data_IF_052693045994
#
_entry.id   IF_052693045994
#
_cell.length_a   1.000
_cell.length_b   1.000
_cell.length_c   1.000
_cell.angle_alpha   90.00
_cell.angle_beta   90.00
_cell.angle_gamma   90.00
#
_symmetry.space_group_name_H-M   'P 1'
#
loop_
_entity.id
_entity.type
_entity.pdbx_description
1 polymer ?
#
# COMPACT_ATOMS: atom_id res chain seq x y z
N UNK A 1 -0.63 1.30 17.65
CA UNK A 1 -0.30 0.35 18.39
C UNK A 1 -1.49 -0.44 19.13
N UNK A 2 -1.92 -1.51 19.21
CA UNK A 2 -2.66 -2.23 19.56
C UNK A 2 -3.00 -2.69 20.56
N UNK A 3 -4.43 -2.85 21.51
CA UNK A 3 -4.05 -3.14 23.03
C UNK A 3 -3.47 -4.50 23.42
N UNK A 4 -3.87 -5.64 22.19
CA UNK A 4 -3.60 -7.10 22.38
C UNK A 4 -2.07 -7.14 22.81
N UNK A 5 -1.42 -6.50 22.29
CA UNK A 5 0.46 -6.29 22.07
C UNK A 5 0.50 -6.44 23.33
N UNK A 6 0.24 -5.16 24.32
CA UNK A 6 0.07 -5.57 25.98
C UNK A 6 0.28 -6.28 26.37
N UNK A 7 -1.20 -7.17 26.61
CA UNK A 7 -1.42 -7.78 26.89
C UNK A 7 -1.10 -9.26 26.55
N UNK A 8 -0.28 -9.91 25.67
CA UNK A 8 0.67 -10.70 25.00
C UNK A 8 1.80 -10.67 26.37
N UNK A 9 2.35 -9.41 25.70
CA UNK A 9 3.75 -9.12 26.64
C UNK A 9 3.41 -8.87 28.45
N UNK A 10 2.23 -8.57 28.53
CA UNK A 10 2.22 -9.03 30.12
C UNK A 10 2.01 -10.31 30.59
N UNK A 11 0.93 -11.00 29.44
CA UNK A 11 0.87 -12.73 30.03
C UNK A 11 2.82 -13.35 29.98
N UNK A 12 3.73 -13.18 28.53
CA UNK A 12 4.66 -13.16 28.81
C UNK A 12 5.81 -13.21 29.96
N UNK A 13 5.37 -12.02 30.75
CA UNK A 13 6.29 -11.89 31.68
C UNK A 13 5.72 -12.44 32.62
N UNK A 14 4.57 -12.89 32.99
CA UNK A 14 4.21 -13.53 34.04
C UNK A 14 3.83 -15.49 34.14
N UNK A 15 4.68 -15.63 32.33
CA UNK A 15 4.70 -16.95 32.19
C UNK A 15 5.84 -17.63 33.62
N UNK A 16 5.66 -19.06 33.83
CA UNK A 16 6.62 -19.66 34.98
C UNK A 16 7.45 -20.88 33.67
N UNK A 17 8.14 -21.19 34.44
CA UNK A 17 8.40 -22.61 33.87
C UNK A 17 7.69 -23.81 33.45
N UNK A 18 7.62 -23.79 32.33
CA UNK A 18 7.05 -25.03 31.59
C UNK A 18 5.54 -24.96 31.50
N UNK A 19 4.90 -23.75 31.71
CA UNK A 19 3.92 -23.12 31.14
C UNK A 19 3.46 -22.75 29.78
N UNK A 20 1.93 -22.74 29.34
CA UNK A 20 2.24 -22.60 28.07
C UNK A 20 1.05 -21.41 28.16
N UNK A 21 0.51 -20.62 26.95
CA UNK A 21 -0.34 -19.55 26.49
C UNK A 21 -1.03 -19.97 25.22
N UNK A 22 -2.63 -19.93 24.99
CA UNK A 22 -2.76 -19.98 23.90
C UNK A 22 -4.08 -18.53 23.49
N UNK A 23 -3.73 -17.97 22.34
CA UNK A 23 -4.49 -17.03 22.62
C UNK A 23 -4.74 -16.18 21.20
N UNK A 24 -6.64 -16.09 21.17
CA UNK A 24 -6.84 -15.80 19.75
C UNK A 24 -6.50 -14.33 19.88
N UNK A 25 -6.10 -14.00 18.55
CA UNK A 25 -6.19 -12.86 18.50
C UNK A 25 -5.53 -12.03 16.59
N UNK A 26 -6.24 -10.68 16.67
CA UNK A 26 -5.84 -10.18 15.34
C UNK A 26 -4.91 -10.75 14.38
N UNK A 27 -4.92 -11.64 13.28
CA UNK A 27 -3.50 -12.20 12.46
C UNK A 27 -2.70 -10.75 11.87
N UNK A 28 -3.18 -9.80 11.94
CA UNK A 28 -2.75 -8.43 11.32
C UNK A 28 -1.47 -8.36 11.64
N UNK A 29 -1.03 -8.44 13.17
CA UNK A 29 0.67 -8.71 13.60
C UNK A 29 1.67 -9.36 13.04
N UNK A 30 0.84 -10.37 12.03
CA UNK A 30 2.32 -11.20 11.76
C UNK A 30 2.98 -10.60 10.51
N UNK A 31 1.94 -9.45 9.99
CA UNK A 31 2.29 -8.93 9.10
C UNK A 31 2.64 -7.41 8.40
N UNK A 32 2.09 -6.87 9.67
CA UNK A 32 2.37 -5.41 9.56
C UNK A 32 3.39 -4.86 10.66
N UNK A 33 3.90 -3.45 9.91
CA UNK A 33 5.21 -2.92 10.82
C UNK A 33 4.98 -2.82 12.35
N UNK A 34 3.84 -2.23 12.84
CA UNK A 34 3.62 -1.89 14.10
C UNK A 34 3.27 -3.56 15.12
N UNK A 35 3.16 -4.79 14.42
CA UNK A 35 3.77 -6.13 15.03
C UNK A 35 4.87 -6.59 15.23
N UNK A 36 6.22 -5.88 14.79
CA UNK A 36 7.65 -5.69 15.22
C UNK A 36 8.50 -6.74 16.31
N UNK A 37 8.15 -5.62 17.28
CA UNK A 37 7.89 -5.67 18.38
C UNK A 37 7.58 -7.24 18.96
N UNK A 38 6.13 -7.38 18.47
CA UNK A 38 5.50 -8.63 19.46
C UNK A 38 5.82 -10.13 18.64
N UNK A 39 6.25 -9.60 17.68
CA UNK A 39 6.80 -10.94 16.34
C UNK A 39 7.96 -11.41 17.70
N UNK A 40 9.15 -10.06 17.74
CA UNK A 40 10.31 -10.54 18.37
C UNK A 40 10.23 -10.92 19.72
N UNK A 41 9.14 -10.33 20.47
CA UNK A 41 9.19 -11.41 21.87
C UNK A 41 8.18 -12.53 22.14
N UNK A 42 7.56 -12.53 21.03
CA UNK A 42 6.54 -14.52 20.79
C UNK A 42 7.63 -15.35 20.31
N UNK A 43 8.72 -14.90 19.34
CA UNK A 43 9.08 -15.81 18.16
C UNK A 43 10.29 -16.76 19.33
N UNK A 44 10.59 -16.69 20.19
CA UNK A 44 11.64 -17.71 20.99
C UNK A 44 10.65 -18.68 21.85
N UNK A 45 9.30 -18.53 21.98
CA UNK A 45 8.50 -19.53 22.60
C UNK A 45 7.27 -19.80 21.72
N UNK A 46 7.24 -19.43 20.74
CA UNK A 46 6.10 -19.57 20.14
C UNK A 46 6.49 -21.14 19.54
N UNK A 47 5.00 -22.09 19.57
CA UNK A 47 5.25 -23.19 19.28
C UNK A 47 4.08 -23.42 18.58
N UNK A 48 3.00 -22.72 18.16
CA UNK A 48 1.79 -22.87 17.30
C UNK A 48 1.32 -21.85 16.37
N UNK A 49 0.95 -21.66 15.57
CA UNK A 49 -0.46 -20.59 14.90
C UNK A 49 -0.85 -21.12 14.10
N UNK A 50 -2.39 -20.92 14.37
CA UNK A 50 -3.38 -21.38 13.26
C UNK A 50 -3.90 -20.30 12.94
N UNK A 51 -4.23 -20.35 11.84
CA UNK A 51 -4.57 -19.03 11.04
C UNK A 51 -5.76 -19.31 10.32
N UNK A 52 -6.45 -18.36 10.79
CA UNK A 52 -7.78 -18.28 10.28
C UNK A 52 -8.16 -17.61 8.88
N UNK A 53 -7.43 -17.17 8.35
CA UNK A 53 -7.25 -16.08 6.94
C UNK A 53 -8.53 -16.16 6.66
N UNK A 54 -9.40 -16.23 5.72
CA UNK A 54 -10.59 -16.64 4.91
C UNK A 54 -11.73 -16.92 6.23
N UNK A 55 -11.71 -17.06 6.99
CA UNK A 55 -12.80 -17.43 7.67
C UNK A 55 -13.46 -16.05 9.13
N UNK A 56 -14.80 -16.41 9.10
CA UNK A 56 -15.63 -14.94 10.07
C UNK A 56 -15.57 -15.67 11.42
N UNK A 57 -15.33 -15.41 12.01
CA UNK A 57 -14.95 -16.59 13.24
C UNK A 57 -16.18 -16.18 14.11
N UNK A 58 -16.51 -14.46 14.44
CA UNK A 58 -16.50 -13.53 14.87
C UNK A 58 -18.28 -13.23 14.50
N UNK A 59 -19.29 -12.96 14.64
CA UNK A 59 -20.26 -12.94 14.06
C UNK A 59 -20.55 -11.32 13.93
N UNK A 60 -19.97 -10.42 14.49
CA UNK A 60 -19.97 -9.05 14.86
C UNK A 60 -18.91 -8.38 14.60
N UNK A 61 -17.51 -9.65 14.22
CA UNK A 61 -16.04 -8.28 14.14
C UNK A 61 -16.03 -9.16 12.88
N UNK A 62 -15.52 -8.01 11.55
CA UNK A 62 -14.76 -8.28 10.15
C UNK A 62 -13.33 -8.15 11.12
N UNK A 63 -13.07 -9.14 11.37
CA UNK A 63 -11.30 -9.12 11.57
C UNK A 63 -10.84 -10.74 11.39
N UNK A 64 -9.59 -10.91 10.43
CA UNK A 64 -8.95 -11.73 10.38
C UNK A 64 -8.14 -12.13 12.00
N UNK A 65 -8.08 -13.44 12.18
CA UNK A 65 -7.83 -13.97 13.53
C UNK A 65 -6.58 -14.70 13.40
N UNK A 66 -6.11 -15.45 14.34
CA UNK A 66 -5.39 -16.46 14.65
C UNK A 66 -5.39 -16.91 15.83
N UNK A 67 -4.85 -18.15 16.20
CA UNK A 67 -4.54 -18.88 17.13
C UNK A 67 -3.16 -18.82 17.41
N UNK A 68 -2.50 -18.22 18.96
CA UNK A 68 -0.99 -18.81 18.75
C UNK A 68 -1.02 -19.44 20.29
N UNK A 69 0.10 -19.94 19.90
CA UNK A 69 0.32 -20.72 21.49
C UNK A 69 1.57 -20.91 21.36
N UNK A 70 2.40 -19.87 22.77
CA UNK A 70 3.46 -19.96 23.49
C UNK A 70 3.22 -20.73 24.42
N UNK A 71 4.99 -21.78 24.36
CA UNK A 71 5.66 -22.59 25.75
C UNK A 71 6.61 -21.84 26.21
N UNK A 72 7.37 -21.83 27.36
CA UNK A 72 8.10 -21.29 28.12
C UNK A 72 9.39 -23.00 27.90
N UNK A 73 9.57 -22.83 26.60
CA UNK A 73 10.41 -23.85 26.18
C UNK A 73 10.45 -23.57 24.81
N UNK A 74 12.34 -22.99 24.84
CA UNK A 74 13.26 -22.79 23.66
C UNK A 74 13.13 -24.54 22.68
N UNK A 75 12.39 -23.56 21.49
CA UNK A 75 12.31 -24.53 20.18
C UNK A 75 12.76 -23.78 19.28
N UNK A 76 13.43 -24.57 17.96
CA UNK A 76 14.04 -23.64 17.06
C UNK A 76 13.04 -24.10 15.65
N UNK A 77 11.89 -24.66 15.88
CA UNK A 77 10.42 -24.75 14.81
C UNK A 77 9.37 -24.40 15.26
N UNK A 78 8.45 -24.04 14.91
CA UNK A 78 6.89 -24.01 14.98
C UNK A 78 6.08 -24.53 14.29
N UNK A 79 5.08 -25.24 14.28
CA UNK A 79 3.95 -25.03 13.58
C UNK A 79 3.03 -24.20 12.90
N UNK A 80 3.01 -23.64 11.70
CA UNK A 80 2.33 -22.95 11.17
C UNK A 80 0.86 -23.69 10.10
N UNK A 81 -0.60 -23.19 10.79
CA UNK A 81 -1.23 -24.20 9.99
C UNK A 81 -2.70 -23.30 9.57
N UNK A 82 -2.60 -23.00 8.21
CA UNK A 82 -3.47 -21.98 7.53
C UNK A 82 -5.25 -23.38 7.07
N UNK A 83 -5.87 -22.63 7.85
CA UNK A 83 -7.06 -23.36 8.18
C UNK A 83 -7.86 -23.59 7.13
N UNK A 84 -7.60 -22.92 6.03
CA UNK A 84 -8.50 -22.64 4.81
C UNK A 84 -8.55 -23.76 4.22
N UNK A 85 -7.63 -24.13 3.82
CA UNK A 85 -7.12 -25.35 2.89
C UNK A 85 -6.47 -26.35 3.79
N UNK A 86 -6.20 -26.30 5.19
CA UNK A 86 -5.73 -27.05 6.23
C UNK A 86 -4.47 -27.60 5.69
N UNK A 87 -3.42 -26.63 5.21
CA UNK A 87 -1.82 -26.58 4.94
C UNK A 87 -1.43 -26.31 6.36
N UNK A 88 -0.49 -27.26 6.78
CA UNK A 88 0.46 -27.59 7.74
C UNK A 88 1.94 -27.55 7.28
N UNK A 89 2.87 -26.85 7.79
CA UNK A 89 3.90 -26.41 7.42
C UNK A 89 4.83 -26.55 8.88
N UNK A 90 5.89 -26.95 9.03
CA UNK A 90 6.65 -26.84 10.23
C UNK A 90 7.61 -25.61 9.79
N UNK A 91 7.99 -24.52 9.90
CA UNK A 91 8.88 -23.64 10.12
C UNK A 91 9.73 -23.37 11.11
N UNK A 92 11.27 -23.63 10.48
CA UNK A 92 12.59 -22.54 11.23
C UNK A 92 12.02 -21.52 11.84
N UNK A 93 12.69 -21.37 12.37
CA UNK A 93 12.59 -19.47 13.59
C UNK A 93 13.77 -18.81 12.76
N UNK A 94 14.30 -19.51 12.49
CA UNK A 94 15.73 -18.95 11.81
C UNK A 94 15.23 -18.50 10.35
N UNK A 95 14.47 -18.78 9.68
CA UNK A 95 14.12 -18.37 8.35
C UNK A 95 13.04 -17.74 8.53
N UNK A 96 12.72 -16.74 9.49
CA UNK A 96 11.52 -16.04 9.45
C UNK A 96 12.48 -14.64 9.82
N UNK A 97 12.59 -13.58 8.96
CA UNK A 97 12.96 -12.42 9.12
C UNK A 97 12.27 -11.32 9.73
N UNK A 98 11.84 -10.14 9.58
CA UNK A 98 10.77 -9.33 10.27
C UNK A 98 9.21 -9.24 10.46
N UNK A 99 8.66 -10.10 9.34
CA UNK A 99 7.65 -10.30 8.87
C UNK A 99 7.60 -11.81 8.82
N UNK A 100 6.47 -12.71 9.11
CA UNK A 100 6.15 -14.00 9.72
C UNK A 100 5.31 -14.31 7.98
N UNK A 101 6.30 -14.42 7.21
CA UNK A 101 5.46 -14.65 5.51
C UNK A 101 5.81 -16.18 5.53
N UNK A 102 4.96 -16.86 5.70
CA UNK A 102 5.03 -18.54 5.02
C UNK A 102 5.06 -19.37 3.96
N UNK A 103 4.94 -18.29 3.26
CA UNK A 103 5.21 -18.48 1.67
C UNK A 103 6.86 -19.13 1.64
N UNK A 104 7.13 -20.35 1.10
CA UNK A 104 8.47 -20.96 1.06
C UNK A 104 8.75 -20.11 -0.07
N UNK A 105 9.25 -18.95 -0.63
CA UNK A 105 10.13 -18.65 -2.16
C UNK A 105 10.61 -19.81 -2.36
N UNK A 106 10.25 -20.29 -3.62
CA UNK A 106 11.47 -21.25 -3.90
C UNK A 106 12.56 -20.66 -4.48
N UNK A 107 14.18 -21.57 -4.93
CA UNK A 107 15.08 -20.81 -5.12
C UNK A 107 14.53 -20.26 -6.64
N UNK A 108 14.02 -18.96 -6.89
CA UNK A 108 13.89 -18.18 -8.05
C UNK A 108 15.28 -17.63 -8.28
N UNK A 109 15.48 -17.92 -9.78
CA UNK A 109 16.39 -17.40 -10.21
C UNK A 109 15.98 -15.93 -10.05
N UNK A 110 16.49 -14.81 -9.98
CA UNK A 110 15.68 -13.68 -10.56
C UNK A 110 16.19 -12.31 -9.06
N UNK A 111 15.41 -11.26 -9.28
CA UNK A 111 15.67 -10.35 -8.38
C UNK A 111 14.41 -9.83 -7.90
N UNK A 112 14.22 -8.84 -6.96
CA UNK A 112 13.35 -8.34 -6.62
C UNK A 112 12.41 -7.81 -7.23
N UNK A 113 10.68 -6.84 -7.32
CA UNK A 113 10.27 -6.27 -7.97
C UNK A 113 10.99 -4.72 -7.99
N UNK A 114 11.35 -4.31 -6.46
CA UNK A 114 11.53 -2.78 -6.40
C UNK A 114 13.40 -3.00 -7.07
N UNK A 115 13.64 -4.10 -7.31
CA UNK A 115 15.41 -3.88 -8.41
C UNK A 115 15.22 -3.11 -9.54
N UNK A 116 14.15 -3.46 -9.98
CA UNK A 116 13.72 -3.09 -11.49
C UNK A 116 12.57 -1.86 -11.68
N UNK A 117 11.65 -1.48 -10.64
CA UNK A 117 10.95 -0.50 -10.94
C UNK A 117 10.67 0.33 -9.24
N UNK A 118 10.10 1.18 -9.65
CA UNK A 118 10.13 2.13 -8.23
C UNK A 118 8.37 1.79 -8.06
N UNK A 119 8.29 2.01 -6.03
CA UNK A 119 6.95 1.27 -5.97
C UNK A 119 6.24 2.30 -4.65
N UNK A 120 5.31 3.47 -5.20
CA UNK A 120 5.28 4.01 -3.85
C UNK A 120 3.74 4.90 -4.20
N UNK A 121 3.34 5.24 -3.23
CA UNK A 121 1.84 6.17 -2.97
C UNK A 121 1.78 7.50 -3.43
N UNK A 122 0.60 7.28 -4.54
CA UNK A 122 0.01 8.06 -5.42
C UNK A 122 -0.10 9.43 -4.22
N UNK A 123 -0.56 10.64 -4.90
CA UNK A 123 -0.70 11.68 -4.31
C UNK A 123 -1.18 11.86 -2.96
N UNK A 124 -1.14 12.86 -1.87
CA UNK A 124 -1.68 13.05 -0.77
C UNK A 124 -2.44 14.36 -1.07
N UNK A 125 -3.45 15.03 -1.38
CA UNK A 125 -3.86 16.25 -1.12
C UNK A 125 -4.53 16.49 0.26
N UNK A 126 -4.85 15.52 0.98
CA UNK A 126 -5.57 15.56 2.07
C UNK A 126 -6.72 16.41 2.50
N UNK A 127 -7.38 16.57 1.58
CA UNK A 127 -8.52 17.01 0.95
C UNK A 127 -8.89 16.81 -0.18
N UNK A 128 -9.61 15.57 -0.88
CA UNK A 128 -9.91 15.22 -2.04
C UNK A 128 -10.40 16.24 -2.84
N UNK A 129 -12.06 16.50 -2.24
CA UNK A 129 -12.88 16.98 -2.18
C UNK A 129 -12.80 18.69 -2.90
N UNK A 130 -11.90 19.43 -2.40
CA UNK A 130 -11.00 20.71 -2.98
C UNK A 130 -10.26 20.52 -4.28
N UNK A 131 -9.90 19.06 -4.83
CA UNK A 131 -8.83 19.35 -5.64
C UNK A 131 -9.42 18.23 -6.72
N UNK A 132 -10.25 17.29 -6.85
CA UNK A 132 -10.69 16.68 -7.67
C UNK A 132 -11.84 16.84 -8.16
N UNK A 133 -11.94 17.01 -9.26
CA UNK A 133 -13.27 17.10 -10.48
C UNK A 133 -13.65 16.10 -11.30
N UNK A 134 -15.27 15.97 -11.04
CA UNK A 134 -15.78 15.90 -12.38
C UNK A 134 -16.13 15.98 -13.41
N UNK A 135 -15.90 15.30 -14.33
CA UNK A 135 -16.12 15.81 -15.78
C UNK A 135 -17.57 16.84 -16.33
N UNK A 136 -17.20 18.44 -15.98
CA UNK A 136 -18.10 19.39 -16.25
C UNK A 136 -18.70 19.61 -14.69
N UNK A 137 -18.78 19.03 -13.86
CA UNK A 137 -19.48 19.11 -12.44
C UNK A 137 -19.40 20.39 -12.04
N UNK A 138 -18.13 21.10 -11.93
CA UNK A 138 -17.94 22.72 -11.54
C UNK A 138 -18.02 23.55 -13.04
N UNK A 139 -19.04 24.27 -13.04
CA UNK A 139 -19.22 25.51 -13.52
C UNK A 139 -18.36 26.71 -13.34
N UNK A 140 -17.77 26.85 -12.74
CA UNK A 140 -17.06 28.16 -12.39
C UNK A 140 -15.43 27.49 -12.79
N UNK A 141 -15.33 26.29 -12.94
CA UNK A 141 -14.06 26.03 -13.28
C UNK A 141 -13.62 26.16 -14.64
N UNK A 142 -12.49 26.65 -15.36
CA UNK A 142 -12.37 26.77 -16.55
C UNK A 142 -11.02 25.22 -16.55
N UNK A 143 -11.75 24.77 -17.26
CA UNK A 143 -11.12 23.46 -17.87
C UNK A 143 -9.46 23.45 -18.41
N UNK A 144 -9.32 24.40 -19.15
CA UNK A 144 -8.65 24.85 -20.09
C UNK A 144 -7.39 25.31 -19.09
N UNK A 145 -7.68 25.47 -17.88
CA UNK A 145 -6.24 26.14 -17.26
C UNK A 145 -4.95 25.44 -16.77
N UNK A 146 -3.95 25.40 -17.12
CA UNK A 146 -2.87 24.60 -17.34
C UNK A 146 -2.89 23.82 -15.83
N UNK A 147 -3.19 24.23 -14.94
CA UNK A 147 -3.87 23.32 -13.74
C UNK A 147 -4.05 22.25 -13.65
N UNK A 148 -5.20 22.52 -14.38
CA UNK A 148 -6.21 21.54 -15.11
C UNK A 148 -5.19 19.89 -15.64
N UNK A 149 -5.42 18.67 -14.45
CA UNK A 149 -4.96 17.49 -15.54
C UNK A 149 -5.92 16.71 -15.20
N UNK A 150 -5.55 15.44 -15.83
CA UNK A 150 -6.44 13.62 -15.72
C UNK A 150 -5.96 13.75 -14.52
N UNK A 151 -7.00 13.24 -13.50
CA UNK A 151 -6.77 12.24 -12.42
C UNK A 151 -7.44 11.29 -12.61
N UNK A 152 -6.43 10.05 -11.58
CA UNK A 152 -6.64 8.85 -12.12
C UNK A 152 -7.04 8.09 -10.63
N UNK A 153 -7.75 7.28 -10.34
CA UNK A 153 -7.57 6.67 -9.53
C UNK A 153 -8.28 4.87 -10.04
N UNK A 154 -8.09 3.72 -9.34
CA UNK A 154 -8.26 2.03 -10.07
C UNK A 154 -9.95 2.59 -9.39
N UNK A 155 -10.52 2.92 -8.78
CA UNK A 155 -12.06 3.06 -8.66
C UNK A 155 -12.84 3.51 -9.92
N UNK A 156 -12.01 4.69 -10.26
CA UNK A 156 -13.25 5.74 -11.83
C UNK A 156 -12.25 4.67 -12.98
N UNK A 157 -11.52 4.57 -13.35
CA UNK A 157 -10.76 4.00 -14.08
C UNK A 157 -11.38 2.64 -14.26
N UNK A 158 -11.56 1.22 -13.52
CA UNK A 158 -12.55 0.50 -13.45
C UNK A 158 -13.88 0.63 -14.00
N UNK A 159 -14.66 1.98 -13.77
CA UNK A 159 -15.80 2.33 -14.43
C UNK A 159 -15.91 2.77 -15.30
N UNK A 160 -14.42 3.07 -16.45
CA UNK A 160 -14.40 4.10 -17.19
C UNK A 160 -15.14 5.26 -17.40
N UNK A 161 -15.07 6.00 -15.66
CA UNK A 161 -15.39 7.27 -16.07
C UNK A 161 -14.07 8.28 -15.71
N UNK A 162 -14.34 9.57 -16.56
CA UNK A 162 -13.50 10.20 -16.43
C UNK A 162 -13.53 11.34 -15.12
N UNK A 163 -11.95 12.22 -14.62
CA UNK A 163 -12.20 12.90 -13.68
C UNK A 163 -10.74 13.92 -13.77
N UNK A 164 -10.70 15.01 -13.31
CA UNK A 164 -9.68 15.88 -13.20
C UNK A 164 -9.59 16.35 -11.77
N UNK A 165 -8.26 16.77 -11.75
CA UNK A 165 -7.52 17.35 -10.64
C UNK A 165 -7.01 18.86 -10.66
N UNK A 166 -7.36 19.52 -9.66
CA UNK A 166 -6.04 21.02 -9.62
C UNK A 166 -4.91 20.43 -9.23
N UNK A 167 -4.08 20.43 -9.93
CA UNK A 167 -2.80 20.36 -9.87
C UNK A 167 -1.74 21.57 -9.67
N UNK A 168 -1.40 22.14 -8.41
CA UNK A 168 -1.03 23.83 -8.47
C UNK A 168 0.73 23.66 -8.53
N UNK A 169 1.22 22.55 -9.55
CA UNK A 169 2.62 22.60 -9.39
C UNK A 169 2.80 22.78 -11.08
N UNK A 170 3.98 22.75 -12.04
CA UNK A 170 4.52 22.35 -13.34
C UNK A 170 5.47 21.44 -13.37
N UNK A 171 6.21 21.35 -14.14
CA UNK A 171 7.74 21.05 -14.53
C UNK A 171 8.65 21.27 -15.38
N UNK A 172 9.27 22.09 -15.17
CA UNK A 172 10.34 22.51 -16.09
C UNK A 172 10.91 21.65 -17.22
N UNK A 173 11.96 22.05 -17.80
CA UNK A 173 12.07 21.62 -19.34
C UNK A 173 12.94 19.92 -19.12
N UNK A 174 14.01 19.90 -17.72
CA UNK A 174 14.44 19.43 -17.38
C UNK A 174 13.34 18.06 -16.76
N UNK A 175 12.39 18.01 -16.58
CA UNK A 175 11.26 18.06 -15.23
C UNK A 175 11.25 17.51 -14.33
N UNK A 176 11.85 18.59 -13.78
CA UNK A 176 12.37 19.38 -12.23
C UNK A 176 10.65 20.03 -11.65
N UNK A 177 10.35 19.52 -10.36
CA UNK A 177 8.94 19.96 -9.89
C UNK A 177 9.09 21.56 -9.64
N UNK A 178 8.31 22.55 -10.13
CA UNK A 178 8.69 23.84 -10.15
C UNK A 178 6.98 23.96 -8.86
N UNK A 179 7.04 24.61 -8.04
CA UNK A 179 6.08 25.41 -7.83
C UNK A 179 5.87 26.46 -7.58
N UNK A 180 4.51 27.17 -8.10
CA UNK A 180 4.17 27.94 -7.57
C UNK A 180 4.24 29.27 -6.69
N UNK A 181 4.35 30.31 -7.14
CA UNK A 181 4.31 31.72 -5.99
C UNK A 181 2.23 31.71 -6.50
N UNK A 182 2.38 32.39 -5.08
CA UNK A 182 0.80 32.55 -4.86
C UNK A 182 0.40 33.62 -6.09
N UNK A 183 0.87 34.29 -6.54
CA UNK A 183 0.52 35.33 -7.19
C UNK A 183 0.33 34.56 -8.70
N UNK A 184 1.75 34.43 -8.88
CA UNK A 184 1.73 33.11 -10.52
C UNK A 184 0.47 32.26 -10.65
N UNK A 185 -0.13 31.45 -9.54
CA UNK A 185 -0.85 30.49 -9.63
C UNK A 185 -2.14 31.33 -9.76
N UNK A 186 -2.58 32.21 -8.87
CA UNK A 186 -3.57 33.27 -8.98
C UNK A 186 -3.96 33.80 -10.73
N UNK A 187 -2.41 34.40 -10.86
CA UNK A 187 -2.45 34.71 -12.56
C UNK A 187 -2.74 33.88 -13.73
N UNK A 188 -2.38 32.54 -13.50
CA UNK A 188 -2.12 31.84 -14.67
C UNK A 188 -3.22 30.93 -14.67
N UNK A 189 -3.71 30.94 -13.22
CA UNK A 189 -5.15 29.59 -13.40
C UNK A 189 -6.33 30.18 -12.32
N UNK A 190 -6.71 31.87 -12.66
CA UNK A 190 -7.80 32.21 -11.62
C UNK A 190 -8.67 31.37 -11.37
N UNK A 191 -9.24 30.52 -12.19
CA UNK A 191 -10.51 29.92 -11.58
C UNK A 191 -10.71 28.71 -10.70
N UNK A 192 -9.26 28.29 -10.73
CA UNK A 192 -8.64 27.23 -9.83
C UNK A 192 -8.31 27.57 -8.88
N UNK A 193 -7.49 28.54 -8.95
CA UNK A 193 -7.36 29.88 -7.29
C UNK A 193 -8.61 30.04 -6.82
N UNK A 194 -9.57 30.60 -7.76
CA UNK A 194 -10.84 31.08 -6.64
C UNK A 194 -11.53 29.68 -6.03
N UNK A 195 -11.76 28.70 -6.55
CA UNK A 195 -12.31 27.25 -6.42
C UNK A 195 -11.38 26.79 -4.93
N UNK A 196 -10.33 26.94 -4.89
CA UNK A 196 -9.25 26.73 -4.12
C UNK A 196 -9.44 27.65 -2.44
N UNK A 197 -9.59 28.67 -2.69
CA UNK A 197 -10.32 30.02 -1.51
C UNK A 197 -10.85 29.39 -1.12
N UNK A 198 -12.07 29.39 -1.76
CA UNK A 198 -13.56 28.73 -1.03
C UNK A 198 -13.33 27.39 0.34
N UNK A 199 -12.01 27.01 -0.41
CA UNK A 199 -11.71 25.52 0.47
C UNK A 199 -10.63 25.95 1.30
N UNK A 200 -10.36 27.58 1.72
CA UNK A 200 -9.04 27.72 2.58
C UNK A 200 -8.90 27.48 4.16
N UNK A 201 -10.23 27.77 4.84
CA UNK A 201 -9.93 27.67 5.96
C UNK A 201 -9.86 25.91 6.68
N UNK A 202 -10.38 25.35 5.42
CA UNK A 202 -10.23 23.79 5.95
C UNK A 202 -9.06 23.15 5.29
N UNK A 203 -8.59 24.09 4.69
CA UNK A 203 -7.18 23.59 3.48
C UNK A 203 -5.92 23.49 4.75
N UNK A 204 -6.24 25.26 5.55
CA UNK A 204 -5.22 25.52 6.59
C UNK A 204 -5.67 24.65 7.93
N UNK A 205 -6.54 23.78 7.84
CA UNK A 205 -6.60 23.21 9.29
C UNK A 205 -5.92 21.63 8.83
N UNK A 206 -5.58 21.13 7.41
CA UNK A 206 -4.73 19.86 6.88
C UNK A 206 -3.27 20.11 7.65
N UNK A 207 -2.98 18.67 7.77
CA UNK A 207 -2.01 18.14 8.60
C UNK A 207 -0.50 18.06 7.43
N UNK A 208 -0.33 19.49 6.75
CA UNK A 208 0.64 19.45 5.62
C UNK A 208 2.24 19.06 6.11
N UNK A 209 2.91 19.04 5.21
CA UNK A 209 4.65 19.08 5.00
C UNK A 209 4.55 20.76 5.50
N UNK A 210 5.67 20.94 6.07
CA UNK A 210 6.12 21.91 6.70
C UNK A 210 6.73 23.01 4.80
N UNK A 211 6.09 23.93 5.80
CA UNK A 211 5.57 25.03 4.32
C UNK A 211 5.42 25.13 2.86
N UNK A 212 4.12 24.21 3.32
CA UNK A 212 3.18 23.89 1.88
C UNK A 212 2.27 25.21 2.37
N UNK A 213 2.20 26.10 0.75
CA UNK A 213 0.98 27.17 0.59
C UNK A 213 -0.27 26.05 1.00
N UNK A 214 -1.05 27.32 1.01
CA UNK A 214 -2.83 26.39 1.46
C UNK A 214 -3.11 25.75 0.08
N UNK A 215 -2.89 26.24 -1.13
CA UNK A 215 -3.35 25.62 -2.31
C UNK A 215 -2.71 24.61 -2.57
N UNK A 216 -1.41 24.15 -2.04
CA UNK A 216 -0.53 23.10 -2.06
C UNK A 216 -1.00 21.65 -1.51
N UNK A 217 -1.00 20.42 -2.59
CA UNK A 217 -0.80 19.33 -1.58
C UNK A 217 -0.55 18.86 0.05
N UNK A 218 -0.95 18.17 0.49
CA UNK A 218 -0.77 17.92 1.75
C UNK A 218 0.96 17.28 2.08
N UNK A 219 1.11 15.99 0.95
CA UNK A 219 2.34 15.64 0.92
C UNK A 219 2.99 16.17 -0.83
N UNK A 220 4.21 15.86 -0.31
CA UNK A 220 5.41 16.36 -1.90
C UNK A 220 5.93 15.36 -2.43
N UNK A 221 5.99 14.16 -1.64
CA UNK A 221 7.08 13.18 -1.94
C UNK A 221 6.87 12.70 -3.06
N UNK A 222 5.48 12.17 -3.42
CA UNK A 222 4.95 11.57 -4.92
C UNK A 222 5.52 12.46 -6.15
N UNK A 223 5.32 13.55 -5.70
CA UNK A 223 5.25 15.14 -7.23
C UNK A 223 6.32 14.80 -8.15
N UNK A 224 7.88 14.55 -7.67
CA UNK A 224 8.71 14.64 -8.33
C UNK A 224 9.10 13.32 -9.05
N UNK A 225 8.14 12.45 -8.98
CA UNK A 225 8.52 10.89 -9.43
C UNK A 225 7.55 10.77 -10.94
N UNK A 226 6.33 11.56 -10.85
CA UNK A 226 4.99 11.50 -11.81
C UNK A 226 5.02 12.18 -12.77
N UNK A 227 6.65 12.75 -13.27
CA UNK A 227 6.03 13.62 -14.59
C UNK A 227 6.76 12.20 -15.64
N UNK A 228 6.57 10.96 -15.97
CA UNK A 228 6.91 10.31 -16.54
C UNK A 228 5.30 9.04 -16.95
N UNK A 229 5.60 8.39 -17.81
CA UNK A 229 4.53 7.12 -17.88
C UNK A 229 4.75 5.96 -16.68
N UNK A 230 3.80 5.54 -16.16
CA UNK A 230 3.36 4.71 -15.05
C UNK A 230 2.00 3.97 -14.94
N UNK A 231 2.75 3.22 -14.19
CA UNK A 231 1.08 2.00 -13.74
C UNK A 231 0.38 2.06 -12.33
N UNK A 232 -0.62 2.57 -12.53
CA UNK A 232 -1.35 2.49 -11.22
C UNK A 232 -2.02 1.75 -10.71
N UNK A 233 -2.57 0.76 -9.39
CA UNK A 233 -2.76 -0.54 -9.17
C UNK A 233 -3.38 -0.09 -7.72
N UNK A 234 -4.68 -0.92 -7.29
CA UNK A 234 -5.28 -0.55 -6.29
C UNK A 234 -4.15 -1.03 -4.96
N UNK A 235 -4.99 -0.36 -3.57
CA UNK A 235 -4.48 -1.04 -2.57
C UNK A 235 -5.03 -2.17 -1.74
N UNK A 236 -5.99 -2.10 -2.70
CA UNK A 236 -7.03 -3.17 -2.00
C UNK A 236 -7.33 -4.61 -3.42
N UNK A 237 -7.16 -5.48 -3.04
CA UNK A 237 -7.28 -6.60 -4.35
C UNK A 237 -7.83 -7.76 -3.49
N UNK A 238 -8.87 -8.10 -4.36
CA UNK A 238 -9.97 -9.10 -3.85
C UNK A 238 -10.00 -10.37 -4.94
N UNK A 239 -9.72 -10.19 -5.97
CA UNK A 239 -10.13 -11.63 -6.95
C UNK A 239 -9.19 -11.44 -8.22
N UNK A 240 -8.48 -10.35 -8.58
CA UNK A 240 -7.52 -10.25 -9.93
C UNK A 240 -7.09 -8.66 -9.42
N UNK A 241 -5.92 -8.16 -9.63
CA UNK A 241 -4.90 -7.32 -9.76
C UNK A 241 -5.18 -6.64 -10.85
N UNK A 242 -5.90 -5.32 -10.91
CA UNK A 242 -6.17 -4.65 -11.86
C UNK A 242 -4.84 -3.62 -12.13
N UNK A 243 -4.41 -3.45 -13.33
CA UNK A 243 -3.16 -2.56 -13.67
C UNK A 243 -3.59 -1.32 -14.47
N UNK A 244 -3.64 -0.08 -14.32
CA UNK A 244 -3.77 0.38 -15.33
C UNK A 244 -2.47 1.20 -15.70
N UNK A 245 -2.07 1.50 -17.12
CA UNK A 245 -1.44 2.49 -17.77
C UNK A 245 -1.38 3.49 -17.74
N UNK A 246 -0.87 5.06 -17.02
CA UNK A 246 -1.37 6.01 -17.26
C UNK A 246 -0.17 6.99 -18.04
N UNK A 247 -0.23 8.00 -18.58
CA UNK A 247 0.15 8.97 -19.28
C UNK A 247 1.02 9.97 -18.27
N UNK A 248 2.44 10.61 -18.53
CA UNK A 248 3.20 11.67 -18.44
C UNK A 248 2.07 12.83 -17.06
N UNK A 249 1.20 12.80 -18.10
CA UNK A 249 0.60 14.11 -17.43
C UNK A 249 -1.08 13.75 -16.60
N UNK A 250 -1.16 12.76 -16.69
CA UNK A 250 -2.59 11.85 -15.61
C UNK A 250 -1.81 12.18 -14.56
N UNK A 251 -2.47 12.75 -13.31
CA UNK A 251 -2.12 12.31 -11.76
C UNK A 251 -2.95 11.45 -11.15
N UNK A 252 -1.97 10.16 -10.73
CA UNK A 252 -3.12 9.25 -9.83
C UNK A 252 -2.44 10.15 -8.08
N UNK A 253 -4.42 9.75 -7.81
CA UNK A 253 -4.80 10.43 -6.11
C UNK A 253 -5.58 9.08 -5.40
N UNK A 254 -4.71 8.23 -5.90
CA UNK A 254 -5.05 6.74 -5.31
C UNK A 254 -4.66 5.80 -5.19
N UNK A 255 -4.36 4.58 -4.78
CA UNK A 255 -3.56 3.48 -4.93
C UNK A 255 -1.73 3.81 -5.29
N UNK A 256 -1.48 2.62 -5.24
CA UNK A 256 -0.10 2.84 -5.81
C UNK A 256 0.30 2.95 -7.19
N UNK A 257 1.61 3.29 -7.39
CA UNK A 257 2.09 4.05 -8.21
C UNK A 257 3.11 3.28 -8.67
N UNK A 258 3.48 2.44 -10.14
CA UNK A 258 4.82 2.39 -10.51
C UNK A 258 5.43 2.98 -11.37
N UNK A 259 6.74 3.15 -11.43
CA UNK A 259 7.35 3.76 -12.85
C UNK A 259 8.50 2.90 -12.71
N UNK A 260 8.92 2.87 -13.43
CA UNK A 260 10.22 2.69 -14.56
C UNK A 260 11.69 3.05 -13.73
N UNK A 261 12.38 2.11 -13.17
CA UNK A 261 14.04 2.44 -12.13
C UNK A 261 14.86 2.04 -13.13
N UNK A 262 15.07 1.22 -13.84
CA UNK A 262 16.12 0.47 -15.04
C UNK A 262 15.15 0.73 -16.88
N UNK A 263 16.42 1.30 -17.08
CA UNK A 263 15.70 1.40 -18.86
C UNK A 263 15.12 0.25 -19.72
N UNK A 264 16.43 -0.29 -19.07
CA UNK A 264 16.29 -1.70 -20.50
C UNK A 264 14.77 -2.37 -19.56
N UNK A 265 14.04 -1.88 -18.71
CA UNK A 265 12.70 -2.82 -18.20
C UNK A 265 11.53 -2.49 -18.55
N UNK A 266 10.85 -2.73 -19.55
CA UNK A 266 9.55 -2.21 -19.70
C UNK A 266 8.49 -1.55 -18.44
N UNK A 267 7.66 -0.89 -18.48
CA UNK A 267 6.53 -1.15 -17.93
C UNK A 267 4.99 -2.19 -17.89
N UNK A 268 5.59 -2.60 -19.83
CA UNK A 268 4.53 -4.05 -19.70
C UNK A 268 5.07 -4.67 -19.19
N UNK A 269 5.86 -5.27 -19.00
CA UNK A 269 6.77 -6.26 -17.63
C UNK A 269 6.29 -6.17 -16.71
N UNK A 270 6.30 -4.99 -15.72
CA UNK A 270 5.65 -4.75 -14.61
C UNK A 270 3.87 -5.04 -14.70
N UNK A 271 3.35 -4.76 -15.70
CA UNK A 271 2.19 -4.88 -15.93
C UNK A 271 1.60 -5.97 -15.70
N UNK A 272 2.39 -6.90 -16.76
CA UNK A 272 2.12 -8.30 -16.67
C UNK A 272 2.53 -9.38 -15.55
N UNK A 273 3.62 -9.54 -14.47
CA UNK A 273 3.88 -9.54 -13.43
C UNK A 273 3.13 -9.75 -12.11
N UNK A 274 2.11 -8.12 -12.07
CA UNK A 274 1.54 -7.48 -11.23
C UNK A 274 0.08 -8.66 -11.91
N UNK A 275 -0.68 -8.51 -12.93
CA UNK A 275 -1.46 -9.34 -13.19
C UNK A 275 -1.60 -10.62 -12.91
N UNK A 276 -0.24 -11.25 -13.11
CA UNK A 276 -0.48 -13.01 -13.16
C UNK A 276 -0.91 -13.81 -11.79
N UNK A 277 -1.24 -14.54 -11.82
CA UNK A 277 -1.88 -15.54 -11.50
C UNK A 277 -0.88 -15.73 -10.10
N UNK A 278 0.43 -16.25 -10.04
CA UNK A 278 1.65 -15.94 -9.41
C UNK A 278 1.32 -15.11 -8.59
N UNK A 279 1.64 -13.46 -9.07
CA UNK A 279 1.44 -12.53 -8.35
C UNK A 279 0.10 -12.75 -7.25
N UNK A 280 -0.82 -12.71 -7.91
CA UNK A 280 -2.27 -12.76 -6.96
C UNK A 280 -1.92 -13.69 -5.59
N UNK A 281 -1.37 -14.97 -5.90
CA UNK A 281 -1.32 -16.17 -5.01
C UNK A 281 -0.82 -15.52 -4.28
N UNK A 282 0.49 -15.13 -4.16
CA UNK A 282 1.86 -14.11 -3.31
C UNK A 282 1.00 -13.33 -2.92
N UNK A 283 -0.31 -12.27 -3.16
CA UNK A 283 -0.61 -11.17 -2.36
C UNK A 283 -1.84 -12.15 -1.25
N UNK A 284 -2.05 -13.00 -1.63
CA UNK A 284 -3.49 -13.79 -0.89
C UNK A 284 -2.66 -14.55 0.48
N UNK A 285 -0.98 -14.78 -0.04
CA UNK A 285 -0.63 -15.63 1.51
C UNK A 285 0.10 -13.97 1.95
N UNK A 286 0.81 -12.99 1.73
CA UNK A 286 1.63 -12.12 1.81
C UNK A 286 0.98 -11.16 2.88
N UNK A 287 -0.15 -10.91 1.83
CA UNK A 287 -1.40 -9.24 2.35
C UNK A 287 -1.71 -9.39 3.61
N UNK A 288 -1.74 -8.28 4.13
CA UNK A 288 -2.84 -8.09 5.31
C UNK A 288 -4.27 -8.07 4.76
N UNK A 289 -5.21 -8.56 5.96
CA UNK A 289 -6.74 -9.07 5.17
C UNK A 289 -7.17 -7.65 5.50
N UNK A 290 -8.00 -6.70 4.73
CA UNK A 290 -8.57 -6.12 4.82
C UNK A 290 -10.06 -6.17 5.24
N UNK A 291 -11.01 -6.74 5.06
CA UNK A 291 -11.87 -7.77 5.14
C UNK A 291 -12.11 -9.35 4.48
N UNK A 292 -12.83 -9.91 5.19
CA UNK A 292 -12.58 -11.69 4.65
C UNK A 292 -11.82 -11.51 3.56
N UNK A 293 -12.26 -11.56 2.11
CA UNK A 293 -11.11 -12.17 0.69
C UNK A 293 -10.71 -11.22 0.81
N UNK A 294 -10.76 -9.99 0.79
CA UNK A 294 -10.40 -8.66 0.34
C UNK A 294 -8.85 -8.05 1.18
N UNK A 295 -7.56 -8.19 0.48
CA UNK A 295 -6.44 -7.60 0.75
C UNK A 295 -5.90 -6.72 0.69
N UNK A 296 -5.36 -6.31 1.31
CA UNK A 296 -4.36 -4.76 1.58
C UNK A 296 -3.71 -4.98 1.25
N UNK A 297 -2.74 -4.28 0.18
CA UNK A 297 -1.63 -4.25 -0.15
C UNK A 297 -0.94 -3.08 0.13
N UNK A 298 0.32 -3.12 0.17
CA UNK A 298 1.63 -1.92 0.75
C UNK A 298 2.57 -1.91 -0.85
N UNK A 299 3.42 -0.64 -1.05
CA UNK A 299 4.30 -0.94 -1.89
C UNK A 299 5.45 -1.80 -1.45
N UNK A 300 6.05 -2.20 -0.11
CA UNK A 300 6.40 -3.71 -0.05
C UNK A 300 6.37 -4.59 -0.48
N UNK A 301 4.98 -5.15 -0.02
CA UNK A 301 4.74 -6.16 -0.68
C UNK A 301 4.57 -6.39 -2.50
N UNK A 302 4.37 -5.02 -3.17
CA UNK A 302 5.00 -5.72 -4.61
C UNK A 302 6.37 -5.40 -4.59
N UNK A 303 7.40 -4.33 -3.99
CA UNK A 303 9.00 -3.99 -3.92
C UNK A 303 9.62 -6.01 -3.70
N UNK A 304 9.04 -6.39 -2.87
CA UNK A 304 9.85 -7.71 -2.29
C UNK A 304 9.18 -8.90 -3.16
N UNK A 305 8.04 -8.33 -4.10
CA UNK A 305 7.87 -9.62 -4.64
C UNK A 305 9.13 -10.35 -5.35
N UNK A 306 9.27 -11.47 -5.58
CA UNK A 306 10.46 -11.62 -6.91
C UNK A 306 9.77 -11.99 -8.11
N UNK A 307 11.02 -11.70 -9.17
CA UNK A 307 10.22 -12.03 -10.61
C UNK A 307 11.68 -12.05 -11.24
N UNK A 308 11.69 -13.42 -12.14
CA UNK A 308 12.47 -13.69 -13.34
C UNK A 308 12.29 -12.65 -14.86
N UNK A 309 12.78 -11.88 -14.60
CA UNK A 309 12.90 -11.24 -15.92
C UNK A 309 13.51 -12.15 -16.75
N UNK A 310 13.27 -13.29 -17.55
CA UNK A 310 13.88 -13.66 -18.46
C UNK A 310 14.04 -13.14 -19.82
N UNK A 311 15.38 -13.20 -20.27
CA UNK A 311 16.23 -12.69 -21.32
C UNK A 311 15.19 -13.39 -22.86
N UNK A 312 14.15 -12.51 -22.80
CA UNK A 312 13.71 -12.09 -24.16
C UNK A 312 14.64 -11.11 -24.73
N UNK A 313 15.12 -11.88 -25.43
CA UNK A 313 15.81 -11.74 -26.98
C UNK A 313 15.28 -11.67 -28.05
#
# INVERSE_FOLDING_TARGET
>A
FDYYYAFIEKAIKTMSEKSSMVYIVPNSFLKNNSGKYLREIIKPLLTDIIDFSGFKIFDDALVSTCIIKLENKQSKKFNYILKYNEEFKEVEKTQIEDKYLFDFVPNIEGGKFGDYFNVFSSVATLLNKAFILGKNENKEINYKEKAIRKAASPKILSKGKEQFIIFPYSYDRKGELVKFSEEDFKEKNPSCYSHLCSFKETLLKTDKDANSKFFEYGRSQALKKLNQEKLLVSTLVTKEVNVYMLDKKTIPYSGLVITQKLKDVGLEIAKEVLESEKFLKHIENTAVSANGVTKRISSKDIENYYICIGDNK
#
